data_IF_638577972625
#
_entry.id   IF_638577972625
#
_cell.length_a   1.000
_cell.length_b   1.000
_cell.length_c   1.000
_cell.angle_alpha   90.00
_cell.angle_beta   90.00
_cell.angle_gamma   90.00
#
_symmetry.space_group_name_H-M   'P 1'
#
loop_
_entity.id
_entity.type
_entity.pdbx_description
1 polymer ?
#
# COMPACT_ATOMS: atom_id res chain seq x y z
N UNK A 1 -0.89 25.87 7.33
CA UNK A 1 -2.17 24.93 6.92
C UNK A 1 -1.73 23.68 7.53
N UNK A 2 -1.69 22.57 8.57
CA UNK A 2 -0.97 21.67 8.79
C UNK A 2 -2.09 20.93 7.43
N UNK A 3 -1.23 20.35 6.77
CA UNK A 3 -2.79 19.35 5.99
C UNK A 3 -2.90 18.28 6.63
N UNK A 4 -4.58 18.05 6.30
CA UNK A 4 -4.82 17.29 7.37
C UNK A 4 -3.81 15.98 7.14
N UNK A 5 -3.43 15.03 7.74
CA UNK A 5 -2.51 14.08 7.43
C UNK A 5 -3.61 12.66 6.87
N UNK A 6 -4.13 12.61 5.49
CA UNK A 6 -5.01 12.24 4.76
C UNK A 6 -4.58 10.58 5.01
N UNK A 7 -5.51 10.23 5.75
CA UNK A 7 -5.22 8.97 6.29
C UNK A 7 -4.88 7.77 4.84
N UNK A 8 -3.02 7.27 4.89
CA UNK A 8 -3.01 6.17 3.87
C UNK A 8 -3.41 4.94 4.51
N UNK A 9 -3.95 4.11 3.69
CA UNK A 9 -4.44 3.01 3.54
C UNK A 9 -3.33 1.97 2.78
N UNK A 10 -2.65 0.88 3.05
CA UNK A 10 -2.24 -0.45 3.07
C UNK A 10 -3.84 -1.13 1.98
N UNK A 11 -3.86 -1.47 0.77
CA UNK A 11 -4.49 -2.06 -0.03
C UNK A 11 -4.17 -2.59 -1.03
N UNK A 12 -5.07 -3.77 -1.30
CA UNK A 12 -5.16 -4.68 -2.25
C UNK A 12 -6.18 -4.88 -3.12
N UNK A 13 -5.14 -4.22 -4.63
CA UNK A 13 -6.11 -3.88 -5.76
C UNK A 13 -5.81 -5.55 -6.52
N UNK A 14 -7.06 -5.48 -6.71
CA UNK A 14 -7.16 -6.48 -7.63
C UNK A 14 -7.76 -6.02 -9.26
N UNK A 15 -6.69 -6.42 -10.40
CA UNK A 15 -7.63 -5.24 -11.52
C UNK A 15 -9.17 -6.25 -11.74
N UNK A 16 -9.53 -5.34 -12.87
CA UNK A 16 -10.94 -6.63 -13.05
C UNK A 16 -10.61 -6.79 -14.55
N UNK A 17 -12.31 -7.93 -14.61
CA UNK A 17 -11.78 -8.77 -15.82
C UNK A 17 -11.29 -8.61 -17.07
N UNK A 18 -10.21 -8.77 -17.37
CA UNK A 18 -10.02 -8.31 -19.15
C UNK A 18 -8.73 -6.96 -18.07
N UNK A 19 -8.18 -6.99 -17.56
CA UNK A 19 -7.11 -5.75 -17.15
C UNK A 19 -5.95 -6.79 -16.54
N UNK A 20 -5.19 -6.28 -17.19
CA UNK A 20 -3.92 -6.73 -16.12
C UNK A 20 -3.50 -5.58 -14.70
N UNK A 21 -2.48 -6.06 -14.17
CA UNK A 21 -1.68 -5.96 -13.20
C UNK A 21 -0.73 -4.23 -13.79
N UNK A 22 -0.34 -4.77 -15.08
CA UNK A 22 0.59 -3.75 -15.77
C UNK A 22 0.01 -2.66 -16.24
N UNK A 23 -2.00 -2.95 -16.96
CA UNK A 23 -2.91 -1.87 -16.99
C UNK A 23 -3.21 -1.29 -15.72
N UNK A 24 -3.05 -1.32 -14.77
CA UNK A 24 -3.40 -0.79 -12.98
C UNK A 24 -2.44 0.02 -13.02
N UNK A 25 -1.23 -0.40 -13.41
CA UNK A 25 0.15 0.43 -12.67
C UNK A 25 0.48 1.61 -14.21
N UNK A 26 -0.12 1.76 -15.44
CA UNK A 26 -0.08 2.75 -16.02
C UNK A 26 -1.58 3.81 -16.04
N UNK A 27 -2.20 3.48 -14.96
CA UNK A 27 -3.18 4.27 -14.27
C UNK A 27 -2.42 5.86 -13.18
N UNK A 28 -2.46 6.86 -13.89
CA UNK A 28 -1.85 7.95 -13.33
C UNK A 28 -2.45 8.27 -11.48
N UNK A 29 -2.58 7.56 -10.68
CA UNK A 29 -3.54 7.48 -9.64
C UNK A 29 -2.53 7.67 -8.03
N UNK A 30 -1.35 7.85 -8.55
CA UNK A 30 -0.16 8.08 -7.07
C UNK A 30 -0.11 7.01 -6.40
N UNK A 31 -0.13 6.13 -6.93
CA UNK A 31 -0.14 4.25 -5.84
C UNK A 31 1.24 4.32 -5.83
N UNK A 32 1.66 4.00 -4.02
CA UNK A 32 2.68 3.55 -3.87
C UNK A 32 2.92 2.38 -3.61
N UNK A 33 3.23 1.71 -4.85
CA UNK A 33 3.21 0.18 -5.32
C UNK A 33 4.14 -0.51 -4.00
N UNK A 34 4.19 -2.10 -3.43
CA UNK A 34 4.17 -2.36 -2.11
C UNK A 34 5.37 -3.66 -2.68
N UNK A 35 4.00 -4.29 -3.27
CA UNK A 35 4.14 -5.79 -3.46
C UNK A 35 3.56 -5.66 -4.59
N UNK A 36 3.75 -6.92 -5.64
CA UNK A 36 3.31 -7.13 -7.18
C UNK A 36 3.12 -9.02 -7.10
N UNK A 37 2.00 -9.10 -7.49
CA UNK A 37 1.81 -10.69 -7.36
C UNK A 37 1.27 -10.69 -9.58
N UNK A 38 1.14 -11.64 -9.61
CA UNK A 38 0.68 -12.09 -11.12
C UNK A 38 -0.87 -11.75 -11.38
N UNK A 39 -1.94 -11.66 -10.04
CA UNK A 39 -3.07 -10.87 -10.29
C UNK A 39 -3.51 -10.31 -9.41
N UNK A 40 -2.56 -9.20 -8.68
CA UNK A 40 -2.83 -8.41 -7.53
C UNK A 40 -1.78 -7.25 -7.14
N UNK A 41 -1.75 -6.52 -6.84
CA UNK A 41 -1.02 -5.11 -6.17
C UNK A 41 -1.24 -4.88 -4.43
N UNK A 42 -0.28 -4.54 -3.88
CA UNK A 42 -0.61 -3.96 -2.59
C UNK A 42 0.08 -2.80 -2.64
N UNK A 43 -0.54 -1.83 -2.58
CA UNK A 43 -0.23 -0.78 -2.32
C UNK A 43 -0.46 0.55 -1.54
N UNK A 44 -0.10 1.53 -1.22
CA UNK A 44 -0.43 2.45 -0.29
C UNK A 44 -1.28 3.73 -1.17
N UNK A 45 -2.47 4.17 -0.58
CA UNK A 45 -2.90 4.83 -1.41
C UNK A 45 -3.97 6.14 -0.29
N UNK A 46 -4.58 6.65 -0.56
CA UNK A 46 -4.98 7.89 0.12
C UNK A 46 -6.87 7.37 -0.12
N UNK A 47 -8.01 7.74 0.55
CA UNK A 47 -8.94 7.70 1.00
C UNK A 47 -9.80 8.41 -0.51
N UNK A 48 -9.19 8.94 -1.06
CA UNK A 48 -9.31 9.66 -1.98
C UNK A 48 -8.70 8.97 -3.34
N UNK A 49 -7.99 8.54 -3.83
CA UNK A 49 -7.50 7.66 -4.23
C UNK A 49 -8.32 6.61 -4.36
N UNK A 50 -8.71 5.84 -3.50
CA UNK A 50 -9.26 4.81 -3.46
C UNK A 50 -10.71 5.07 -4.16
N UNK A 51 -11.35 6.18 -3.46
CA UNK A 51 -12.39 6.25 -3.67
C UNK A 51 -12.61 6.07 -5.67
N UNK A 52 -11.45 7.14 -6.14
CA UNK A 52 -11.27 7.22 -7.52
C UNK A 52 -11.71 5.57 -8.16
N UNK A 53 -10.97 4.58 -7.82
CA UNK A 53 -10.57 3.41 -8.00
C UNK A 53 -11.43 2.73 -8.68
N UNK A 54 -12.35 3.16 -7.22
CA UNK A 54 -14.09 2.27 -6.61
C UNK A 54 -14.67 2.75 -7.75
N UNK A 55 -14.80 4.28 -7.76
CA UNK A 55 -15.44 4.91 -9.22
C UNK A 55 -15.84 4.36 -10.53
N UNK A 56 -14.74 4.02 -10.82
CA UNK A 56 -13.52 4.19 -12.18
C UNK A 56 -13.93 2.92 -12.47
N UNK A 57 -14.48 1.68 -11.13
CA UNK A 57 -14.28 0.31 -11.27
C UNK A 57 -12.83 -0.07 -12.13
N UNK A 58 -12.02 0.36 -11.96
CA UNK A 58 -10.34 0.27 -12.57
C UNK A 58 -9.95 -1.17 -11.21
N UNK A 59 -10.30 -1.38 -10.19
CA UNK A 59 -9.81 -1.97 -10.04
C UNK A 59 -11.10 -3.12 -8.52
N UNK A 60 -11.23 -3.99 -8.08
CA UNK A 60 -11.06 -4.51 -6.75
C UNK A 60 -10.39 -4.03 -5.53
N UNK A 61 -10.61 -3.15 -4.81
CA UNK A 61 -10.26 -2.66 -4.19
C UNK A 61 -10.34 -3.72 -2.47
N UNK A 62 -9.63 -4.02 -1.32
CA UNK A 62 -9.51 -4.82 -0.37
C UNK A 62 -8.74 -4.20 0.41
N UNK A 63 -9.28 -3.33 1.57
CA UNK A 63 -8.87 -2.44 2.58
C UNK A 63 -8.05 -3.26 3.97
N UNK A 64 -6.79 -3.50 3.54
CA UNK A 64 -6.07 -4.26 5.15
C UNK A 64 -5.68 -3.56 6.34
N UNK A 65 -5.06 -2.40 6.02
CA UNK A 65 -4.80 -1.64 7.00
C UNK A 65 -4.18 -0.25 7.01
N UNK A 66 -4.48 0.82 7.73
CA UNK A 66 -4.02 1.94 7.91
C UNK A 66 -2.19 2.04 7.58
N UNK A 67 -1.43 2.42 6.93
CA UNK A 67 0.10 2.70 7.19
C UNK A 67 0.25 2.71 8.33
N UNK A 68 -0.60 3.89 9.43
CA UNK A 68 -0.08 4.19 10.46
C UNK A 68 -0.16 3.48 11.65
N UNK A 69 -1.31 2.33 11.87
CA UNK A 69 -1.63 1.26 12.10
C UNK A 69 -0.38 0.03 12.23
N UNK A 70 0.53 0.22 10.97
CA UNK A 70 1.50 -0.52 9.94
C UNK A 70 2.43 0.04 11.04
N UNK A 71 2.84 1.21 10.99
CA UNK A 71 3.60 1.67 11.58
C UNK A 71 4.35 1.56 13.28
N UNK A 72 2.86 1.58 13.66
CA UNK A 72 2.70 1.11 15.29
C UNK A 72 3.19 -0.22 15.70
N UNK A 73 3.03 -1.10 14.57
CA UNK A 73 2.89 -2.79 14.99
C UNK A 73 4.50 -2.87 14.91
N UNK A 74 5.00 -2.07 13.72
CA UNK A 74 6.47 -3.04 13.57
C UNK A 74 7.08 -2.41 14.46
N UNK A 75 8.11 -3.81 15.09
CA UNK A 75 8.40 -3.87 16.17
C UNK A 75 10.19 -2.87 15.91
N UNK A 76 9.85 -2.31 17.24
CA UNK A 76 11.24 -1.17 17.22
C UNK A 76 12.34 -2.15 16.50
N UNK A 77 13.00 -2.44 15.77
CA UNK A 77 14.40 -2.79 14.73
C UNK A 77 15.20 -1.65 16.13
N UNK A 78 15.92 -1.90 17.19
CA UNK A 78 16.86 -1.33 18.03
C UNK A 78 17.46 -2.61 18.26
N UNK A 79 17.45 -3.71 17.72
CA UNK A 79 18.70 -4.69 18.11
C UNK A 79 19.13 -4.86 16.62
N UNK A 80 19.89 -4.84 16.69
CA UNK A 80 21.16 -5.98 16.34
C UNK A 80 22.41 -5.14 15.34
N UNK A 81 23.09 -4.11 16.27
CA UNK A 81 24.61 -3.91 15.75
C UNK A 81 25.33 -3.73 18.02
N UNK A 82 26.00 -5.35 17.80
CA UNK A 82 26.30 -5.67 19.27
C UNK A 82 27.19 -6.82 18.86
N UNK A 83 28.02 -6.65 18.39
CA UNK A 83 28.86 -8.06 17.74
C UNK A 83 29.46 -8.60 19.09
N UNK A 84 29.35 -9.96 19.41
CA UNK A 84 30.09 -10.66 20.20
C UNK A 84 31.93 -10.73 20.21
N UNK A 85 32.90 -9.95 20.71
CA UNK A 85 33.54 -9.88 21.14
C UNK A 85 34.08 -10.77 22.22
N UNK A 86 34.54 -12.03 22.75
CA UNK A 86 35.16 -12.29 24.11
C UNK A 86 34.57 -13.61 24.64
N UNK A 87 35.50 -14.49 23.73
CA UNK A 87 36.57 -15.24 25.11
C UNK A 87 37.10 -16.45 24.16
#
# INVERSE_FOLDING_TARGET
MAGRATVRWLVRLTPVLGCTVDDLLKVPLSLDVWEREAGSVVAAASEQTIAELERRRIAGVERLRTIADLESDAPSSDRLDGQPEGR
#
